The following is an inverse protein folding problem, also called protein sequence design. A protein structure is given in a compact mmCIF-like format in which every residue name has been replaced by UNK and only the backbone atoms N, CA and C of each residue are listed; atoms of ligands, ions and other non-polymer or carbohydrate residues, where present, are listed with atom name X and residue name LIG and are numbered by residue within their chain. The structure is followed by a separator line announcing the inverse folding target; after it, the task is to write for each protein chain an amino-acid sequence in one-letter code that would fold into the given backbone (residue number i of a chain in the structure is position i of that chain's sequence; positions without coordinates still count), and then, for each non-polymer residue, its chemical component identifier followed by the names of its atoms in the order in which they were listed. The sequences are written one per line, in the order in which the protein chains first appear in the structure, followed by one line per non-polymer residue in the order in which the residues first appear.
data_IF_161589411387
#
_entry.id   IF_161589411387
#
_cell.length_a   1.000
_cell.length_b   1.000
_cell.length_c   1.000
_cell.angle_alpha   90.00
_cell.angle_beta   90.00
_cell.angle_gamma   90.00
#
_symmetry.space_group_name_H-M   'P 1'
#
loop_
_entity.id
_entity.type
_entity.pdbx_description
1 polymer ?
#
# COMPACT_ATOMS: atom_id res chain seq x y z
N UNK A 1 15.28 11.38 -24.71
CA UNK A 1 15.03 10.19 -24.58
C UNK A 1 15.33 9.56 -23.35
N UNK A 2 14.54 9.43 -22.44
CA UNK A 2 14.81 8.87 -20.78
C UNK A 2 14.52 7.16 -21.05
N UNK A 3 15.54 6.25 -20.81
CA UNK A 3 15.60 5.05 -21.09
C UNK A 3 15.43 3.95 -20.12
N UNK A 4 14.41 4.37 -19.13
CA UNK A 4 14.57 3.52 -17.63
C UNK A 4 12.82 3.42 -17.52
N UNK A 5 11.79 3.07 -16.83
CA UNK A 5 10.80 2.85 -16.47
C UNK A 5 10.85 3.77 -14.94
N UNK A 6 10.51 5.17 -14.88
CA UNK A 6 10.32 6.36 -13.63
C UNK A 6 9.19 5.42 -13.15
N UNK A 7 9.64 4.62 -12.28
CA UNK A 7 8.64 4.64 -10.45
C UNK A 7 8.38 5.72 -9.76
N UNK A 8 6.94 5.24 -9.58
CA UNK A 8 6.90 6.82 -8.50
C UNK A 8 6.13 6.21 -7.57
N UNK A 9 5.64 5.03 -7.23
CA UNK A 9 4.96 4.82 -5.96
C UNK A 9 5.80 5.14 -4.71
N UNK A 10 5.32 5.46 -3.71
CA UNK A 10 5.79 5.71 -2.19
C UNK A 10 5.44 4.55 -1.32
N UNK A 11 6.66 3.84 -0.31
CA UNK A 11 5.97 3.01 0.73
C UNK A 11 6.87 3.48 1.80
N UNK A 12 5.70 3.11 2.59
CA UNK A 12 6.51 3.76 4.17
C UNK A 12 5.84 2.19 5.07
N UNK A 13 6.78 2.42 6.09
CA UNK A 13 6.65 1.21 7.28
C UNK A 13 6.92 1.77 8.43
N UNK A 14 6.85 1.08 9.34
CA UNK A 14 6.69 1.48 11.12
C UNK A 14 6.27 0.15 11.97
N UNK A 15 7.11 -0.01 12.85
CA UNK A 15 7.12 -1.06 14.10
C UNK A 15 7.24 -0.89 15.06
N UNK A 16 6.45 -1.29 16.24
CA UNK A 16 6.79 -1.61 17.80
C UNK A 16 6.25 0.32 18.03
N UNK A 17 5.46 1.07 17.28
CA UNK A 17 5.38 2.69 17.78
C UNK A 17 3.82 3.03 17.92
N UNK A 18 3.27 3.04 19.16
CA UNK A 18 1.75 3.51 19.80
C UNK A 18 0.97 3.76 18.28
N UNK A 19 2.04 4.97 18.13
CA UNK A 19 1.17 6.23 16.44
C UNK A 19 1.62 5.55 15.47
N UNK A 20 1.46 4.22 14.97
CA UNK A 20 2.01 3.68 13.60
C UNK A 20 1.35 4.56 12.25
N UNK A 21 -0.11 4.43 12.70
CA UNK A 21 -1.09 4.76 11.80
C UNK A 21 -0.40 6.05 11.44
N UNK A 22 -0.48 7.45 12.68
CA UNK A 22 -0.23 8.81 11.94
C UNK A 22 1.15 9.12 11.71
N UNK A 23 2.17 8.30 11.96
CA UNK A 23 3.64 8.34 11.51
C UNK A 23 3.50 7.70 10.30
N UNK A 24 2.65 6.36 9.73
CA UNK A 24 2.47 5.88 8.52
C UNK A 24 2.08 6.96 7.39
N UNK A 25 1.06 8.25 8.00
CA UNK A 25 0.37 9.25 7.48
C UNK A 25 1.58 10.22 6.99
N UNK A 26 2.42 10.57 7.82
CA UNK A 26 3.30 11.92 7.74
C UNK A 26 4.11 11.56 6.74
N UNK A 27 4.69 9.99 6.80
CA UNK A 27 5.83 9.30 5.84
C UNK A 27 4.82 9.43 4.60
N UNK A 28 3.35 8.61 4.59
CA UNK A 28 3.13 8.90 3.35
C UNK A 28 2.70 10.35 2.86
N UNK A 29 2.28 11.64 3.09
CA UNK A 29 2.50 12.85 3.01
C UNK A 29 3.79 13.69 2.34
N UNK A 30 4.69 12.97 3.07
CA UNK A 30 6.57 13.63 2.69
C UNK A 30 6.42 12.73 1.24
N UNK A 31 6.10 11.54 0.85
CA UNK A 31 6.30 10.92 -0.04
C UNK A 31 5.32 10.87 -1.28
N UNK A 32 4.24 12.18 -1.07
CA UNK A 32 3.15 12.46 -1.56
C UNK A 32 3.75 13.03 -3.10
N UNK A 33 4.73 13.42 -3.40
CA UNK A 33 5.41 13.41 -4.76
C UNK A 33 5.63 12.78 -5.70
N UNK A 34 5.52 11.19 -5.25
CA UNK A 34 5.60 9.93 -6.02
C UNK A 34 4.80 9.41 -6.26
N UNK A 35 3.70 9.60 -5.96
CA UNK A 35 1.66 8.79 -6.27
C UNK A 35 0.88 10.04 -5.43
N UNK A 36 -0.21 9.91 -6.49
CA UNK A 36 -1.21 11.05 -6.43
C UNK A 36 -2.34 10.45 -7.12
N UNK A 37 -2.44 9.11 -6.94
CA UNK A 37 -3.23 8.25 -7.15
C UNK A 37 -4.54 7.60 -6.84
N UNK A 38 -3.79 7.09 -5.63
CA UNK A 38 -4.21 6.64 -4.38
C UNK A 38 -3.61 6.19 -2.81
N UNK A 39 -3.99 6.64 -2.13
CA UNK A 39 -3.03 5.94 -1.01
C UNK A 39 -3.91 5.02 -0.18
N UNK A 40 -3.20 4.21 0.62
CA UNK A 40 -3.29 3.10 1.77
C UNK A 40 -2.35 2.85 3.11
N UNK A 41 -2.98 2.54 3.60
CA UNK A 41 -2.58 2.14 5.06
C UNK A 41 -2.89 0.97 5.56
N UNK A 42 -2.31 -0.17 6.13
CA UNK A 42 -2.34 -0.88 7.09
C UNK A 42 -2.06 -1.29 8.36
N UNK A 43 -2.93 -1.56 9.17
CA UNK A 43 -1.80 -1.45 10.49
C UNK A 43 -2.06 -3.03 10.98
N UNK A 44 -1.49 -3.24 12.25
CA UNK A 44 -2.08 -4.71 13.01
C UNK A 44 -1.27 -4.32 14.86
N UNK A 45 -2.24 -4.86 15.44
CA UNK A 45 -1.55 -5.14 17.36
C UNK A 45 -0.95 -6.71 17.36
N UNK A 46 -0.56 -7.49 15.81
CA UNK A 46 0.34 -8.32 15.62
C UNK A 46 -0.99 -9.56 16.20
N UNK A 47 -2.02 -9.33 16.27
CA UNK A 47 -3.67 -10.44 16.12
C UNK A 47 -4.06 -10.11 14.70
N UNK A 48 -4.76 -8.66 14.40
CA UNK A 48 -5.35 -8.33 13.33
C UNK A 48 -4.94 -7.27 12.14
N UNK A 49 -5.27 -7.57 11.15
CA UNK A 49 -5.26 -6.14 10.67
C UNK A 49 -6.25 -5.28 10.43
N UNK A 50 -5.75 -4.22 10.22
CA UNK A 50 -6.91 -2.98 9.71
C UNK A 50 -6.13 -2.26 8.63
N UNK A 51 -7.15 -1.59 7.68
CA UNK A 51 -6.56 -1.60 6.38
C UNK A 51 -7.52 -0.15 5.95
N UNK A 52 -7.54 0.89 5.61
CA UNK A 52 -7.75 2.01 4.77
C UNK A 52 -7.50 2.14 3.71
N UNK A 53 -7.81 2.64 2.17
CA UNK A 53 -7.68 2.59 1.33
C UNK A 53 -8.27 3.71 0.42
N UNK A 54 -8.29 4.52 -0.75
CA UNK A 54 -8.54 5.37 -1.18
C UNK A 54 -8.21 5.95 -2.47
N UNK A 55 -9.32 6.37 -3.11
CA UNK A 55 -8.43 7.09 -4.28
C UNK A 55 -7.94 8.47 -4.13
N UNK A 56 -7.00 8.98 -4.67
CA UNK A 56 -6.82 10.71 -4.62
C UNK A 56 -5.20 10.67 -3.25
N UNK A 57 -4.71 12.05 -3.19
CA UNK A 57 -3.80 12.34 -2.17
C UNK A 57 -3.99 11.62 -0.54
N UNK A 58 -3.02 11.43 0.10
CA UNK A 58 -3.11 11.01 1.64
C UNK A 58 -4.34 12.06 2.44
N UNK A 59 -3.87 13.40 1.99
CA UNK A 59 -4.79 13.99 3.04
C UNK A 59 -6.33 13.67 2.81
N UNK A 60 -6.55 13.44 1.44
CA UNK A 60 -7.91 13.47 0.85
C UNK A 60 -8.68 11.69 1.68
N UNK A 61 -7.36 11.34 1.74
CA UNK A 61 -7.91 9.28 1.55
C UNK A 61 -7.55 9.37 3.56
N UNK A 62 -7.02 9.98 3.86
CA UNK A 62 -6.88 9.80 5.42
C UNK A 62 -7.87 10.94 6.34
N UNK A 63 -8.98 10.90 6.97
CA UNK A 63 -9.16 11.89 7.74
C UNK A 63 -8.70 11.76 9.11
N UNK A 64 -8.98 12.42 10.45
CA UNK A 64 -8.47 12.27 11.52
C UNK A 64 -9.59 10.60 12.47
N UNK A 65 -10.70 10.55 12.10
CA UNK A 65 -11.69 9.44 12.05
C UNK A 65 -11.02 8.70 11.57
N UNK A 66 -10.60 8.17 10.29
CA UNK A 66 -10.27 7.04 9.47
C UNK A 66 -8.75 6.59 10.42
N UNK A 67 -7.95 8.02 10.69
CA UNK A 67 -6.93 7.21 11.59
C UNK A 67 -6.91 6.84 13.00
N UNK A 68 -7.78 7.45 13.29
CA UNK A 68 -8.26 7.09 15.12
C UNK A 68 -8.54 5.57 14.85
N UNK A 69 -9.53 5.21 13.75
CA UNK A 69 -9.20 3.78 13.61
C UNK A 69 -8.51 2.49 13.11
N UNK A 70 -7.20 3.13 12.52
CA UNK A 70 -6.29 2.27 12.53
C UNK A 70 -5.55 1.81 13.78
N UNK A 71 -5.80 1.39 14.38
CA UNK A 71 -5.18 0.93 15.51
C UNK A 71 -4.19 -0.11 15.27
N UNK A 72 -2.79 0.42 15.86
CA UNK A 72 -1.73 -0.95 15.88
C UNK A 72 -0.54 -0.69 16.18
N UNK A 73 0.50 -1.41 16.43
CA UNK A 73 2.21 -0.91 16.79
C UNK A 73 3.18 -1.06 15.55
N UNK A 74 2.28 -1.52 14.48
CA UNK A 74 3.32 -1.70 13.17
C UNK A 74 2.37 -1.29 12.29
N UNK A 75 2.19 -0.95 11.33
CA UNK A 75 1.88 -0.63 10.15
C UNK A 75 3.00 -0.35 8.28
N UNK A 76 2.19 -0.54 7.63
CA UNK A 76 3.05 -0.12 6.38
C UNK A 76 1.93 0.96 5.51
N UNK A 77 2.19 1.76 4.55
CA UNK A 77 1.71 2.28 3.82
C UNK A 77 2.61 2.45 2.36
N UNK A 78 1.20 2.85 1.21
CA UNK A 78 1.35 3.15 -0.04
C UNK A 78 0.76 4.37 -0.27
N UNK A 79 1.63 5.16 -1.27
CA UNK A 79 1.15 5.97 -2.49
C UNK A 79 1.08 5.51 -4.02
N UNK A 80 0.20 5.32 -4.75
CA UNK A 80 0.31 5.12 -5.94
C UNK A 80 0.46 6.23 -6.87
N UNK A 81 1.10 5.53 -8.09
CA UNK A 81 1.25 6.52 -9.35
C UNK A 81 0.95 6.10 -10.23
N UNK A 82 -0.09 6.23 -11.22
CA UNK A 82 -0.85 5.05 -12.69
C UNK A 82 0.85 5.48 -13.43
N UNK A 83 1.38 4.17 -13.44
CA UNK A 83 2.04 3.63 -14.19
C UNK A 83 1.64 2.93 -15.39
N UNK A 84 0.52 1.85 -15.09
CA UNK A 84 0.60 1.10 -15.79
C UNK A 84 -1.06 0.48 -14.87
N UNK A 85 -2.34 0.31 -16.11
CA UNK A 85 -3.64 -0.05 -15.53
C UNK A 85 -4.71 0.72 -15.22
N UNK A 86 -5.78 0.70 -15.23
CA UNK A 86 -6.79 1.39 -14.84
C UNK A 86 -6.66 2.19 -13.57
N UNK A 87 -7.11 3.36 -13.38
CA UNK A 87 -7.67 3.68 -11.44
C UNK A 87 -8.54 3.31 -11.31
N UNK A 88 -8.14 2.14 -10.72
CA UNK A 88 -9.29 1.73 -10.14
C UNK A 88 -9.01 1.48 -8.14
N UNK A 89 -9.79 1.32 -7.75
CA UNK A 89 -9.51 1.40 -6.05
C UNK A 89 -8.66 -0.10 -5.49
N UNK A 90 -9.45 -1.58 -6.60
CA UNK A 90 -8.88 -2.89 -6.09
C UNK A 90 -7.09 -2.34 -6.49
N UNK A 91 -6.63 -2.04 -6.95
CA UNK A 91 -5.45 -1.31 -7.55
C UNK A 91 -4.27 -0.72 -6.51
N UNK A 92 -4.99 -0.58 -5.27
CA UNK A 92 -4.46 0.73 -4.13
C UNK A 92 -4.23 -0.61 -3.32
N UNK A 93 -2.76 -0.32 -2.78
CA UNK A 93 -1.97 -1.20 -2.25
C UNK A 93 -1.92 -0.04 -0.59
N UNK A 94 -1.82 -0.45 0.44
CA UNK A 94 -1.22 -2.50 0.73
C UNK A 94 -2.42 -3.31 0.25
N UNK A 95 -1.99 -4.44 -0.33
CA UNK A 95 -2.85 -5.68 -0.85
C UNK A 95 -2.77 -6.64 0.84
N UNK A 96 -3.76 -7.01 1.09
CA UNK A 96 -3.42 -8.01 2.19
C UNK A 96 -4.18 -8.82 1.84
N UNK A 97 -3.90 -10.26 2.15
CA UNK A 97 -4.17 -11.49 1.87
C UNK A 97 -3.62 -12.81 3.06
N UNK A 98 -5.23 -13.58 3.71
CA UNK A 98 -5.15 -14.65 4.07
C UNK A 98 -4.55 -15.56 3.17
N UNK A 99 -3.35 -16.25 4.12
CA UNK A 99 -2.80 -17.41 3.85
C UNK A 99 -3.11 -18.85 5.16
N UNK A 100 -2.30 -19.46 4.64
CA UNK A 100 -2.23 -20.33 5.52
C UNK A 100 -1.18 -20.70 6.83
N UNK A 101 -0.67 -19.71 6.90
CA UNK A 101 0.71 -18.96 7.79
C UNK A 101 0.17 -17.68 8.16
N UNK A 102 -1.25 -16.87 8.23
CA UNK A 102 -1.73 -16.23 8.73
C UNK A 102 -1.97 -15.09 7.85
N UNK A 103 -2.28 -14.14 8.54
CA UNK A 103 -2.56 -12.55 7.47
C UNK A 103 -0.92 -11.75 6.86
N UNK A 104 -0.63 -11.55 5.95
CA UNK A 104 0.16 -11.05 4.78
C UNK A 104 -0.64 -9.63 4.35
N UNK A 105 0.55 -8.54 4.42
CA UNK A 105 0.43 -7.33 3.80
C UNK A 105 1.86 -6.99 3.20
N UNK A 106 1.41 -6.32 1.74
CA UNK A 106 2.41 -5.88 0.59
C UNK A 106 2.32 -5.05 0.37
N UNK A 107 3.38 -4.14 0.54
CA UNK A 107 3.32 -2.51 -0.90
C UNK A 107 4.51 -2.61 -1.28
N UNK A 108 4.55 -2.92 -2.66
CA UNK A 108 5.26 -2.28 -3.91
C UNK A 108 5.74 -1.14 -4.57
N UNK A 109 7.02 -0.95 -4.55
CA UNK A 109 7.18 0.66 -5.51
C UNK A 109 8.00 -0.44 -6.82
N UNK A 110 7.56 -0.83 -7.94
CA UNK A 110 8.47 -1.57 -8.75
C UNK A 110 7.52 -1.73 -10.04
N UNK A 111 8.29 -2.57 -10.84
CA UNK A 111 7.60 -3.47 -11.76
C UNK A 111 7.93 -5.10 -11.84
N UNK A 112 7.32 -6.07 -11.82
CA UNK A 112 7.57 -7.35 -12.45
C UNK A 112 7.30 -7.58 -13.69
N UNK A 113 8.61 -7.81 -14.27
CA UNK A 113 8.86 -7.58 -16.05
C UNK A 113 8.22 -9.14 -16.74
N UNK A 114 8.13 -10.24 -15.85
CA UNK A 114 7.57 -11.41 -15.85
C UNK A 114 6.18 -11.65 -15.46
N UNK A 115 5.36 -10.70 -15.29
CA UNK A 115 3.62 -10.83 -14.17
C UNK A 115 2.90 -12.07 -14.60
N UNK A 116 2.89 -11.49 -16.29
CA UNK A 116 1.99 -12.69 -16.98
C UNK A 116 2.23 -13.94 -17.59
N UNK A 117 3.33 -14.03 -17.62
CA UNK A 117 3.69 -16.07 -17.38
C UNK A 117 4.08 -16.18 -15.79
N UNK A 118 4.19 -15.70 -14.77
CA UNK A 118 4.13 -15.92 -14.12
C UNK A 118 2.71 -16.45 -13.48
N UNK A 119 1.76 -15.46 -13.18
CA UNK A 119 0.47 -15.25 -13.18
C UNK A 119 -0.21 -16.73 -13.98
N UNK A 120 -0.24 -16.88 -15.10
CA UNK A 120 -0.60 -18.12 -15.69
C UNK A 120 0.00 -19.36 -15.13
N UNK A 121 1.29 -19.70 -14.42
CA UNK A 121 2.22 -20.18 -13.88
C UNK A 121 1.19 -20.91 -12.85
N UNK A 122 0.91 -19.72 -11.82
CA UNK A 122 0.09 -19.80 -10.46
C UNK A 122 -1.00 -20.55 -10.67
N UNK A 123 -1.82 -19.55 -11.25
CA UNK A 123 -3.23 -20.04 -11.77
C UNK A 123 -3.61 -21.38 -12.71
N UNK A 124 -2.47 -22.53 -12.85
CA UNK A 124 -2.57 -23.46 -13.38
C UNK A 124 -2.51 -24.62 -12.68
N UNK A 125 -1.45 -24.06 -11.41
CA UNK A 125 -1.14 -24.83 -9.90
C UNK A 125 -1.69 -24.73 -8.69
N UNK A 126 -3.21 -23.23 -8.68
CA UNK A 126 -4.70 -23.62 -7.77
C UNK A 126 -3.68 -22.27 -6.95
#
# INVERSE_FOLDING_TARGET
MQPYPKHYCGVFGIYGHPNAAELTYYGLYALQHRGQESAGIVTTDGKAFREHKGMGLVPQVFTGDVLHNLVGKTAIGHTRYSTTGASHLRNAQPMTIDCAKGQIAIAHNGNLTNAAPLRDELEAKG
#
